data_IF_268458502197
#
_entry.id   IF_268458502197
#
_cell.length_a   1.000
_cell.length_b   1.000
_cell.length_c   1.000
_cell.angle_alpha   90.00
_cell.angle_beta   90.00
_cell.angle_gamma   90.00
#
_symmetry.space_group_name_H-M   'P 1'
#
loop_
_entity.id
_entity.type
_entity.pdbx_description
1 polymer ?
#
# COMPACT_ATOMS: atom_id res chain seq x y z
N UNK A 1 -9.91 18.60 -29.72
CA UNK A 1 -9.83 17.25 -29.45
C UNK A 1 -10.58 17.22 -27.80
N UNK A 2 -11.54 16.72 -28.17
CA UNK A 2 -12.09 16.97 -26.76
C UNK A 2 -11.95 15.23 -26.44
N UNK A 3 -11.58 14.88 -25.35
CA UNK A 3 -11.31 13.50 -24.69
C UNK A 3 -13.05 13.08 -24.96
N UNK A 4 -13.74 12.24 -25.20
CA UNK A 4 -15.05 11.26 -24.91
C UNK A 4 -15.06 10.98 -23.57
N UNK A 5 -16.34 10.87 -23.39
CA UNK A 5 -16.36 10.40 -21.80
C UNK A 5 -15.95 9.48 -21.32
N UNK A 6 -15.79 8.25 -21.94
CA UNK A 6 -15.44 7.09 -21.67
C UNK A 6 -13.68 7.24 -21.58
N UNK A 7 -12.98 8.02 -22.24
CA UNK A 7 -11.97 8.15 -22.12
C UNK A 7 -11.61 9.11 -20.46
N UNK A 8 -12.61 10.12 -20.22
CA UNK A 8 -12.43 10.62 -19.38
C UNK A 8 -12.63 9.92 -17.73
N UNK A 9 -13.50 9.17 -18.30
CA UNK A 9 -13.84 7.83 -17.01
C UNK A 9 -12.72 7.16 -16.88
N UNK A 10 -11.96 6.41 -17.96
CA UNK A 10 -10.74 6.01 -17.94
C UNK A 10 -9.29 6.34 -17.05
N UNK A 11 -9.11 8.08 -17.74
CA UNK A 11 -8.11 8.54 -17.24
C UNK A 11 -8.63 8.87 -15.39
N UNK A 12 -9.83 9.05 -15.20
CA UNK A 12 -10.09 8.91 -13.69
C UNK A 12 -9.76 7.84 -13.05
N UNK A 13 -10.23 7.19 -13.56
CA UNK A 13 -10.33 5.81 -13.14
C UNK A 13 -9.00 5.34 -12.38
N UNK A 14 -7.94 5.43 -13.93
CA UNK A 14 -6.39 5.22 -13.52
C UNK A 14 -5.48 6.06 -12.62
N UNK A 15 -5.90 7.39 -12.62
CA UNK A 15 -5.52 8.77 -11.58
C UNK A 15 -5.65 8.05 -10.32
N UNK A 16 -7.15 7.78 -10.05
CA UNK A 16 -7.60 7.25 -8.84
C UNK A 16 -6.73 6.37 -7.88
N UNK A 17 -6.72 5.55 -8.73
CA UNK A 17 -6.19 3.89 -8.86
C UNK A 17 -4.87 4.62 -7.89
N UNK A 18 -3.62 5.03 -8.86
CA UNK A 18 -2.57 5.31 -8.96
C UNK A 18 -2.68 6.11 -7.18
N UNK A 19 -3.31 6.69 -7.07
CA UNK A 19 -3.12 7.44 -5.46
C UNK A 19 -3.79 6.62 -4.24
N UNK A 20 -3.81 5.41 -4.17
CA UNK A 20 -3.46 4.37 -3.35
C UNK A 20 -2.53 3.16 -3.58
N UNK A 21 -1.85 3.04 -4.44
CA UNK A 21 -0.78 2.09 -4.42
C UNK A 21 0.22 2.20 -3.53
N UNK A 22 0.78 1.54 -3.08
CA UNK A 22 1.92 1.71 -2.21
C UNK A 22 3.31 2.21 -3.45
N UNK A 23 3.94 2.78 -3.51
CA UNK A 23 5.36 3.18 -4.37
C UNK A 23 6.01 2.13 -4.59
N UNK A 24 6.48 0.87 -3.29
CA UNK A 24 7.14 0.06 -3.64
C UNK A 24 6.77 -1.13 -4.42
N UNK A 25 5.60 -1.80 -3.66
CA UNK A 25 5.03 -2.71 -4.14
C UNK A 25 4.10 -2.78 -5.91
N UNK A 26 3.45 -1.43 -6.29
CA UNK A 26 2.44 -0.76 -6.74
C UNK A 26 0.92 -1.67 -6.59
N UNK A 27 0.68 -2.36 -5.68
CA UNK A 27 -0.25 -2.50 -5.25
C UNK A 27 -0.74 -1.91 -3.64
N UNK A 28 -2.34 -2.37 -3.50
CA UNK A 28 -3.04 -1.63 -2.47
C UNK A 28 -2.36 -1.98 -1.35
N UNK A 29 -2.06 -1.37 -0.26
CA UNK A 29 -1.21 -1.81 0.98
C UNK A 29 -2.57 -2.56 1.54
N UNK A 30 -1.82 -3.69 1.98
CA UNK A 30 -3.26 -4.69 3.39
C UNK A 30 -2.98 -3.57 4.71
N UNK A 31 -1.63 -4.09 5.10
CA UNK A 31 -1.00 -3.22 6.07
C UNK A 31 -0.37 -1.73 5.86
N UNK A 32 -0.91 -0.88 5.68
CA UNK A 32 -1.02 0.36 5.42
C UNK A 32 0.12 1.30 6.62
N UNK A 33 1.39 1.90 6.16
CA UNK A 33 2.34 2.67 7.16
C UNK A 33 2.36 4.01 6.02
N UNK A 34 2.26 5.05 7.29
CA UNK A 34 2.92 6.26 7.23
C UNK A 34 4.32 6.62 7.14
N UNK A 35 5.70 6.69 6.57
CA UNK A 35 6.90 7.17 6.76
C UNK A 35 7.33 8.44 6.73
N UNK A 36 8.40 8.88 7.42
CA UNK A 36 8.71 10.36 7.33
C UNK A 36 8.74 10.98 6.58
N UNK A 37 8.84 10.74 5.06
CA UNK A 37 8.82 11.03 4.14
C UNK A 37 7.29 11.75 3.34
N UNK A 38 6.45 11.52 4.88
CA UNK A 38 4.85 11.51 4.39
C UNK A 38 3.85 10.40 3.72
N UNK A 39 5.09 9.72 2.93
CA UNK A 39 4.18 8.24 2.06
C UNK A 39 3.41 7.14 2.66
N UNK A 40 2.92 6.84 2.07
CA UNK A 40 2.22 5.85 2.81
C UNK A 40 2.82 3.98 1.54
N UNK A 41 2.96 3.56 2.58
CA UNK A 41 3.58 2.19 2.05
C UNK A 41 2.74 0.99 2.83
N UNK A 42 2.99 -0.31 1.94
CA UNK A 42 2.77 -1.19 2.72
C UNK A 42 3.82 -1.66 3.84
N UNK A 43 3.80 -2.11 5.15
CA UNK A 43 5.10 -2.35 5.80
C UNK A 43 5.72 -3.14 5.84
N UNK A 44 5.27 -4.58 5.02
CA UNK A 44 6.43 -4.86 4.93
C UNK A 44 7.78 -4.49 3.63
N UNK A 45 7.20 -4.01 2.59
CA UNK A 45 8.17 -3.36 2.00
C UNK A 45 8.61 -1.88 2.37
N UNK A 46 8.29 -1.28 3.28
CA UNK A 46 9.35 -0.47 3.59
C UNK A 46 10.25 -0.70 4.99
N UNK A 47 9.88 -1.79 5.49
CA UNK A 47 10.47 -2.25 6.02
C UNK A 47 12.03 -3.18 5.86
N UNK A 48 11.53 -3.48 4.62
CA UNK A 48 12.42 -3.84 4.07
C UNK A 48 14.01 -2.90 3.14
N UNK A 49 13.09 -1.87 2.83
CA UNK A 49 14.30 -1.03 2.06
C UNK A 49 14.89 0.01 3.16
N UNK A 50 14.32 0.38 4.81
CA UNK A 50 14.89 0.66 5.85
C UNK A 50 15.99 -0.46 6.25
N UNK A 51 15.48 -2.10 6.10
CA UNK A 51 16.73 -2.43 6.47
C UNK A 51 17.59 -2.81 5.61
N UNK A 52 17.50 -2.57 4.02
CA UNK A 52 18.55 -2.64 3.03
C UNK A 52 19.81 -1.18 3.12
N UNK A 53 19.19 -0.10 3.24
CA UNK A 53 19.34 0.86 3.40
C UNK A 53 20.25 1.11 4.87
N UNK A 54 20.83 0.11 5.76
CA UNK A 54 21.98 0.13 6.74
C UNK A 54 22.88 -1.06 6.09
N UNK A 55 22.85 -1.23 4.84
CA UNK A 55 24.02 -2.15 4.53
C UNK A 55 24.75 -1.15 3.52
N UNK A 56 24.36 -0.19 3.05
CA UNK A 56 24.92 0.34 2.13
C UNK A 56 26.31 1.31 2.74
N UNK A 57 27.28 1.52 1.63
CA UNK A 57 28.56 2.34 2.03
C UNK A 57 28.61 3.90 1.33
N UNK A 58 28.41 4.67 2.27
CA UNK A 58 27.86 5.20 3.47
C UNK A 58 26.23 4.35 3.58
N UNK A 59 26.23 4.05 4.94
CA UNK A 59 24.60 3.77 5.41
C UNK A 59 23.98 5.11 5.32
N UNK A 60 22.66 4.74 4.15
CA UNK A 60 21.76 5.96 4.01
C UNK A 60 20.46 5.94 3.84
N UNK A 61 19.46 6.08 4.34
CA UNK A 61 18.08 5.81 4.09
C UNK A 61 17.63 7.54 3.52
N UNK A 62 16.57 6.84 2.04
CA UNK A 62 16.35 7.84 1.57
C UNK A 62 14.77 7.94 1.26
N UNK A 63 13.75 8.29 0.96
CA UNK A 63 12.39 8.34 0.47
C UNK A 63 12.94 7.48 -0.85
N UNK A 64 11.99 6.53 -0.79
CA UNK A 64 11.27 5.71 -1.85
C UNK A 64 10.93 6.18 -3.32
N UNK A 65 10.24 7.71 -2.72
CA UNK A 65 9.76 8.71 -4.05
C UNK A 65 10.46 9.56 -3.96
N UNK A 66 11.26 10.09 -3.80
CA UNK A 66 12.00 11.99 -3.55
C UNK A 66 13.26 11.41 -3.80
N UNK A 67 13.94 10.24 -3.05
CA UNK A 67 15.66 10.17 -3.27
C UNK A 67 15.60 10.86 -2.00
N UNK A 68 15.08 12.13 -1.53
CA UNK A 68 15.80 12.40 -0.41
C UNK A 68 16.17 11.74 1.28
N UNK A 69 16.65 12.39 1.61
CA UNK A 69 17.38 11.56 2.97
C UNK A 69 15.98 11.32 4.03
N UNK A 70 15.82 10.64 4.97
CA UNK A 70 13.98 10.55 5.36
C UNK A 70 14.92 9.82 6.70
N UNK A 71 13.79 10.11 7.79
CA UNK A 71 14.26 8.78 9.25
C UNK A 71 13.68 7.32 8.52
N UNK A 72 13.74 6.35 9.86
CA UNK A 72 12.60 5.68 10.17
C UNK A 72 11.55 4.80 10.37
N UNK A 73 11.51 6.48 11.20
CA UNK A 73 9.80 5.62 11.95
C UNK A 73 8.67 5.50 11.07
N UNK A 74 7.71 4.81 11.28
CA UNK A 74 6.59 4.08 10.96
C UNK A 74 5.71 4.03 11.48
N UNK A 75 4.58 4.53 11.33
CA UNK A 75 3.18 4.94 11.48
C UNK A 75 2.18 4.56 11.27
N UNK A 76 1.63 3.49 11.57
CA UNK A 76 0.08 2.47 11.22
C UNK A 76 -1.12 3.87 10.43
N UNK A 77 -1.52 3.12 9.35
CA UNK A 77 -2.61 4.17 8.90
C UNK A 77 -3.50 3.36 8.23
N UNK A 78 -4.53 3.00 9.20
CA UNK A 78 -5.62 2.68 9.53
C UNK A 78 -6.69 3.35 8.95
N UNK A 79 -6.53 4.53 8.55
CA UNK A 79 -7.55 5.77 7.79
C UNK A 79 -7.10 5.15 6.40
N UNK A 80 -6.40 4.89 5.85
CA UNK A 80 -5.87 4.11 4.32
C UNK A 80 -6.54 3.28 3.98
N UNK A 81 -6.63 2.22 5.23
CA UNK A 81 -7.04 0.85 5.06
C UNK A 81 -8.33 1.00 5.05
N UNK A 82 -8.61 1.42 5.64
CA UNK A 82 -10.51 1.91 5.35
C UNK A 82 -10.63 2.13 4.40
N UNK A 83 -10.42 3.36 3.83
CA UNK A 83 -11.01 4.04 2.47
C UNK A 83 -10.73 3.21 1.85
N UNK A 84 -9.68 2.80 1.52
CA UNK A 84 -9.32 1.22 0.30
C UNK A 84 -10.23 0.34 0.07
N UNK A 85 -10.62 0.10 1.32
CA UNK A 85 -12.21 -1.14 1.70
C UNK A 85 -13.18 -0.36 1.25
N UNK A 86 -13.67 0.81 1.40
CA UNK A 86 -14.58 1.44 0.88
C UNK A 86 -14.61 1.74 -0.42
N UNK A 87 -13.92 1.82 -1.18
CA UNK A 87 -13.78 2.02 -2.29
C UNK A 87 -13.35 1.08 -3.62
N UNK A 88 -12.67 0.12 -2.72
CA UNK A 88 -13.06 -1.47 -3.45
C UNK A 88 -14.81 -1.63 -3.42
N UNK A 89 -15.17 -1.67 -2.28
CA UNK A 89 -16.79 -2.14 -1.99
C UNK A 89 -17.72 -1.43 -2.88
N UNK A 90 -17.54 -0.39 -3.17
CA UNK A 90 -18.57 0.89 -4.00
C UNK A 90 -17.98 0.53 -5.53
N UNK A 91 -16.99 -0.16 -5.87
CA UNK A 91 -16.42 0.12 -7.47
C UNK A 91 -15.80 0.60 -7.98
N UNK A 92 -15.06 1.84 -7.04
CA UNK A 92 -14.48 2.93 -7.72
C UNK A 92 -13.18 2.74 -7.49
N UNK A 93 -12.59 1.53 -6.93
CA UNK A 93 -11.38 0.97 -6.72
C UNK A 93 -11.89 -0.53 -7.94
N UNK A 94 -11.12 -0.90 -8.66
CA UNK A 94 -11.50 -1.98 -9.15
C UNK A 94 -10.19 -2.43 -10.34
N UNK A 95 -10.52 -3.63 -11.14
CA UNK A 95 -9.43 -4.24 -11.48
C UNK A 95 -8.71 -5.34 -10.75
N UNK A 96 -7.12 -5.68 -11.63
CA UNK A 96 -6.56 -6.70 -10.80
C UNK A 96 -6.30 -6.37 -9.57
N UNK A 97 -5.58 -5.22 -8.93
CA UNK A 97 -5.11 -4.90 -8.23
C UNK A 97 -6.12 -4.76 -6.82
N UNK A 98 -7.51 -4.82 -7.38
CA UNK A 98 -8.06 -4.64 -6.24
C UNK A 98 -8.67 -6.06 -5.72
N UNK A 99 -8.91 -6.80 -6.80
CA UNK A 99 -8.99 -8.49 -6.62
C UNK A 99 -8.23 -8.55 -5.63
N UNK A 100 -6.73 -8.67 -6.37
CA UNK A 100 -5.79 -9.25 -5.59
C UNK A 100 -5.52 -8.80 -4.08
N UNK A 101 -6.23 -7.52 -3.90
CA UNK A 101 -6.21 -7.00 -2.23
C UNK A 101 -7.25 -7.49 -1.70
N UNK A 102 -8.05 -7.84 -2.28
CA UNK A 102 -9.41 -8.68 -1.30
C UNK A 102 -9.02 -10.18 -1.20
N UNK A 103 -8.42 -10.86 -1.95
CA UNK A 103 -7.72 -11.92 -1.66
C UNK A 103 -6.60 -12.01 -0.61
N UNK A 104 -5.78 -11.42 -0.32
CA UNK A 104 -5.04 -10.98 0.60
C UNK A 104 -5.40 -10.95 1.65
N UNK A 105 -6.49 -9.85 2.10
CA UNK A 105 -7.27 -9.66 3.00
C UNK A 105 -7.92 -11.11 3.76
N UNK A 106 -8.67 -12.22 2.74
CA UNK A 106 -8.92 -13.28 3.37
C UNK A 106 -7.39 -14.29 3.58
N UNK A 107 -6.57 -13.82 2.93
CA UNK A 107 -5.29 -14.86 3.36
C UNK A 107 -4.82 -14.68 4.53
N UNK A 108 -4.75 -12.85 5.00
CA UNK A 108 -4.40 -12.86 6.13
C UNK A 108 -5.37 -13.10 7.25
N UNK A 109 -6.66 -13.18 7.36
CA UNK A 109 -7.59 -13.13 8.03
C UNK A 109 -7.48 -14.68 8.32
N UNK A 110 -7.45 -16.23 7.26
CA UNK A 110 -6.78 -17.44 7.84
C UNK A 110 -5.73 -17.97 8.62
N UNK A 111 -4.47 -16.67 8.38
CA UNK A 111 -3.56 -16.97 9.02
C UNK A 111 -3.79 -16.47 10.27
N UNK A 112 -4.05 -15.50 10.46
CA UNK A 112 -4.73 -14.85 12.33
C UNK A 112 -5.91 -15.77 12.75
N UNK A 113 -6.38 -16.61 12.05
CA UNK A 113 -7.57 -17.60 12.70
C UNK A 113 -6.32 -18.82 13.01
N UNK A 114 -5.73 -19.36 12.13
CA UNK A 114 -4.94 -20.35 12.54
C UNK A 114 -4.11 -20.43 13.40
N UNK A 115 -3.42 -18.92 13.71
CA UNK A 115 -2.73 -18.23 14.43
C UNK A 115 -3.45 -18.06 16.17
N UNK A 116 -4.34 -18.11 16.25
CA UNK A 116 -5.39 -17.97 17.48
C UNK A 116 -5.45 -19.49 18.05
N UNK A 117 -6.37 -20.54 17.10
CA UNK A 117 -5.98 -21.58 17.53
C UNK A 117 -4.87 -22.32 17.95
N UNK A 118 -3.93 -22.36 17.63
CA UNK A 118 -2.14 -22.47 17.87
C UNK A 118 -2.51 -21.71 19.86
N UNK A 119 -2.77 -20.72 19.37
CA UNK A 119 -2.30 -20.32 20.87
C UNK A 119 -3.06 -20.44 22.32
N UNK A 120 -4.47 -21.03 21.57
CA UNK A 120 -5.13 -21.51 22.29
C UNK A 120 -5.52 -22.78 22.91
N UNK A 121 -4.03 -23.44 22.40
CA UNK A 121 -3.74 -25.18 23.14
C UNK A 121 -2.50 -24.80 24.16
#
# INVERSE_FOLDING_TARGET
>A
MELGSEALATLRNSLMRNLWLCPLTNMLPVDPVRAEDGNVYERRAIHGWIYEAQFLAPPRLCSPVTGKPMGSRLTSCFEVRNSIDLLVRRGWLGGPVAERWVERQVEDAQVAEAARIIQAR
#
